data_IF_561503911301
#
_entry.id   IF_561503911301
#
_cell.length_a   1.000
_cell.length_b   1.000
_cell.length_c   1.000
_cell.angle_alpha   90.00
_cell.angle_beta   90.00
_cell.angle_gamma   90.00
#
_symmetry.space_group_name_H-M   'P 1'
#
loop_
_entity.id
_entity.type
_entity.pdbx_description
1 polymer ?
#
# COMPACT_ATOMS: atom_id res chain seq x y z
N UNK A 1 16.31 5.82 3.09
CA UNK A 1 15.19 6.55 2.68
C UNK A 1 15.11 6.16 1.13
N UNK A 2 13.29 5.06 0.68
CA UNK A 2 12.94 5.02 -0.88
C UNK A 2 12.41 6.80 -1.10
N UNK A 3 12.77 7.11 -1.88
CA UNK A 3 12.18 8.57 -2.63
C UNK A 3 10.63 8.25 -2.93
N UNK A 4 9.89 8.42 -3.21
CA UNK A 4 8.51 8.14 -4.13
C UNK A 4 8.45 8.30 -5.63
N UNK A 5 7.92 7.20 -5.92
CA UNK A 5 8.92 6.81 -7.69
C UNK A 5 7.20 6.47 -8.62
N UNK A 6 7.08 6.51 -9.48
CA UNK A 6 6.48 6.56 -10.09
C UNK A 6 6.18 4.88 -11.09
N UNK A 7 6.01 3.68 -11.55
CA UNK A 7 6.37 2.67 -12.08
C UNK A 7 6.57 3.13 -13.28
N UNK A 8 6.40 4.51 -14.11
CA UNK A 8 6.79 4.97 -15.52
C UNK A 8 8.58 5.23 -15.32
N UNK A 9 8.47 5.95 -14.59
CA UNK A 9 10.30 6.22 -14.38
C UNK A 9 11.06 5.38 -13.90
N UNK A 10 10.75 4.06 -13.60
CA UNK A 10 11.24 2.56 -13.02
C UNK A 10 11.32 1.78 -14.28
N UNK A 11 10.53 2.08 -15.93
CA UNK A 11 10.53 1.04 -16.56
C UNK A 11 9.61 -0.12 -16.10
N UNK A 12 8.92 0.01 -15.01
CA UNK A 12 8.12 -1.39 -14.86
C UNK A 12 7.19 -1.66 -15.92
N UNK A 13 7.24 -3.12 -15.48
CA UNK A 13 6.29 -4.01 -16.74
C UNK A 13 4.59 -3.54 -16.13
N UNK A 14 4.44 -3.66 -15.01
CA UNK A 14 3.09 -2.92 -14.30
C UNK A 14 2.89 -1.68 -14.49
N UNK A 15 2.47 -0.79 -15.23
CA UNK A 15 2.41 0.90 -14.78
C UNK A 15 0.97 0.93 -14.09
N UNK A 16 0.97 2.52 -14.07
CA UNK A 16 -0.32 3.06 -13.12
C UNK A 16 -0.55 3.35 -11.48
N UNK A 17 0.87 3.20 -11.34
CA UNK A 17 1.34 2.90 -9.57
C UNK A 17 2.37 4.01 -9.24
N UNK A 18 2.23 4.49 -8.21
CA UNK A 18 3.07 5.02 -7.49
C UNK A 18 3.53 4.92 -5.79
N UNK A 19 5.06 4.93 -5.63
CA UNK A 19 5.10 4.11 -4.29
C UNK A 19 6.57 4.70 -3.99
N UNK A 20 6.99 4.52 -2.13
CA UNK A 20 8.47 4.55 -2.01
C UNK A 20 9.63 3.20 -2.08
N UNK A 21 9.41 3.47 -3.70
CA UNK A 21 10.26 2.23 -4.22
C UNK A 21 11.57 2.78 -4.92
N UNK A 22 12.19 0.74 -4.54
CA UNK A 22 13.77 1.39 -4.77
C UNK A 22 13.77 0.32 -6.35
N UNK A 23 12.55 -0.25 -6.49
CA UNK A 23 12.86 -1.01 -8.09
C UNK A 23 11.42 -1.62 -8.33
N UNK A 24 11.25 -2.48 -9.50
CA UNK A 24 9.68 -2.94 -9.49
C UNK A 24 9.61 -4.06 -8.98
N UNK A 25 10.26 -5.19 -8.62
CA UNK A 25 10.38 -6.48 -8.10
C UNK A 25 9.52 -6.89 -6.61
N UNK A 26 10.00 -5.81 -5.38
CA UNK A 26 9.96 -6.29 -4.15
C UNK A 26 8.61 -5.31 -3.86
N UNK A 27 8.14 -4.65 -4.73
CA UNK A 27 7.38 -3.49 -3.58
C UNK A 27 5.47 -3.74 -4.26
N UNK A 28 4.72 -4.44 -2.76
CA UNK A 28 3.04 -4.30 -2.36
C UNK A 28 3.00 -2.97 -2.80
N UNK A 29 3.37 -1.95 -3.93
CA UNK A 29 2.75 -0.73 -3.97
C UNK A 29 0.91 -0.66 -3.89
N UNK A 30 0.53 -0.12 -2.71
CA UNK A 30 -1.39 -0.62 -2.46
C UNK A 30 -1.57 0.74 -3.15
N UNK A 31 -1.18 1.50 -4.13
CA UNK A 31 -1.39 2.00 -5.12
C UNK A 31 -1.56 1.48 -6.96
N UNK A 32 -1.01 -0.21 -7.07
CA UNK A 32 -1.12 -0.33 -7.67
C UNK A 32 -2.53 -0.77 -9.02
N UNK A 33 -2.57 -0.81 -9.69
CA UNK A 33 -3.83 -1.48 -10.52
C UNK A 33 -4.52 -2.98 -9.56
N UNK A 34 -5.80 -2.63 -9.31
CA UNK A 34 -6.35 -4.38 -8.76
C UNK A 34 -6.54 -4.97 -9.74
N UNK A 35 -6.25 -5.19 -10.70
CA UNK A 35 -6.50 -6.04 -11.86
C UNK A 35 -5.08 -7.44 -12.24
N UNK A 36 -6.09 -8.44 -11.80
CA UNK A 36 -5.06 -9.60 -12.38
C UNK A 36 -5.06 -9.66 -13.62
N UNK A 37 -3.65 -9.61 -14.61
CA UNK A 37 -3.36 -9.79 -15.85
C UNK A 37 -1.99 -10.38 -16.21
N UNK A 38 -2.23 -11.52 -17.24
CA UNK A 38 -0.95 -12.32 -17.32
C UNK A 38 -0.56 -12.23 -15.90
N UNK A 39 1.17 -11.88 -16.00
CA UNK A 39 2.23 -12.79 -14.72
C UNK A 39 1.30 -11.54 -13.49
N UNK A 40 1.21 -10.70 -13.99
CA UNK A 40 0.51 -9.87 -12.55
C UNK A 40 -0.78 -10.00 -12.20
N UNK A 41 -0.56 -10.66 -10.78
CA UNK A 41 -1.52 -11.17 -9.57
C UNK A 41 -2.62 -10.25 -8.89
N UNK A 42 -2.04 -8.85 -9.67
CA UNK A 42 -2.93 -7.92 -9.26
C UNK A 42 -2.39 -6.99 -7.32
N UNK A 43 -2.81 -5.85 -6.68
CA UNK A 43 -2.75 -5.82 -5.68
C UNK A 43 -1.94 -6.96 -4.77
N UNK A 44 -1.29 -6.78 -4.44
CA UNK A 44 -0.09 -7.88 -3.28
C UNK A 44 0.17 -7.22 -1.75
N UNK A 45 0.02 -7.50 -0.91
CA UNK A 45 0.61 -7.15 -0.05
C UNK A 45 1.38 -8.80 1.17
N UNK A 46 2.70 -8.77 1.00
CA UNK A 46 3.43 -9.81 1.83
C UNK A 46 3.26 -11.06 1.24
N UNK A 47 3.37 -10.70 -0.02
CA UNK A 47 3.26 -12.36 -0.82
C UNK A 47 1.97 -12.21 -0.90
N UNK A 48 0.78 -11.89 -0.34
CA UNK A 48 -0.85 -12.18 -0.71
C UNK A 48 -1.45 -11.17 -1.65
N UNK A 49 -2.21 -11.52 -2.51
CA UNK A 49 -3.21 -10.55 -2.93
C UNK A 49 -4.24 -10.07 -2.15
N UNK A 50 -4.86 -8.75 -2.35
CA UNK A 50 -5.49 -8.18 -1.60
C UNK A 50 -6.87 -7.73 -2.70
N UNK A 51 -7.81 -7.58 -2.23
CA UNK A 51 -9.49 -7.00 -2.62
C UNK A 51 -9.55 -5.67 -2.74
N UNK A 52 -9.54 -5.22 -1.54
CA UNK A 52 -9.50 -3.57 -0.92
C UNK A 52 -8.28 -3.26 -0.25
N UNK A 53 -8.04 -1.67 -0.42
CA UNK A 53 -6.64 -1.42 0.58
C UNK A 53 -7.61 0.19 0.80
N UNK A 54 -6.99 0.63 2.55
CA UNK A 54 -7.05 1.91 2.85
C UNK A 54 -6.06 2.24 3.86
N UNK A 55 -5.54 3.30 2.84
CA UNK A 55 -4.31 4.03 3.68
C UNK A 55 -5.24 5.15 4.62
N UNK A 56 -4.60 5.03 5.87
CA UNK A 56 -5.27 6.06 6.72
C UNK A 56 -4.05 6.94 7.74
N UNK A 57 -4.02 8.19 7.75
CA UNK A 57 -2.85 8.74 8.71
C UNK A 57 -4.14 9.31 10.00
N UNK A 58 -3.14 9.42 10.87
CA UNK A 58 -3.96 10.10 12.36
C UNK A 58 -3.07 10.90 13.16
N UNK A 59 -3.12 11.38 13.51
CA UNK A 59 -2.15 12.71 14.99
C UNK A 59 -1.81 11.65 15.87
N UNK A 60 -0.76 11.68 16.10
CA UNK A 60 0.07 10.34 17.25
C UNK A 60 -0.87 11.23 18.32
N UNK A 61 -1.57 12.40 18.86
CA UNK A 61 -2.08 13.05 20.22
C UNK A 61 -3.21 12.12 20.43
N UNK A 62 -4.46 11.53 19.52
CA UNK A 62 -5.40 11.10 19.28
C UNK A 62 -5.71 9.62 20.23
N UNK A 63 -4.02 9.29 21.46
CA UNK A 63 -4.55 8.28 21.91
C UNK A 63 -4.72 8.86 23.21
N UNK A 64 -5.38 10.37 23.78
CA UNK A 64 -5.88 10.41 24.96
C UNK A 64 -7.00 9.36 25.23
N UNK A 65 -6.48 8.06 25.91
CA UNK A 65 -7.28 7.67 27.13
C UNK A 65 -9.22 7.76 26.79
N UNK A 66 -9.69 7.24 25.81
CA UNK A 66 -10.84 6.85 26.11
C UNK A 66 -11.08 5.31 26.78
N UNK A 67 -10.72 5.45 27.82
CA UNK A 67 -10.71 4.09 29.02
C UNK A 67 -12.57 3.96 28.76
N UNK A 68 -13.04 2.68 28.11
CA UNK A 68 -14.27 2.30 28.22
C UNK A 68 -14.33 2.11 29.73
N UNK A 69 -14.99 3.45 30.44
CA UNK A 69 -15.82 2.94 32.02
C UNK A 69 -16.82 1.47 31.36
N UNK A 70 -16.67 0.05 31.97
CA UNK A 70 -17.48 -0.66 32.35
C UNK A 70 -18.48 -0.12 33.58
N UNK A 71 -19.03 0.32 33.17
CA UNK A 71 -20.71 0.05 34.46
C UNK A 71 -21.08 -1.01 34.64
N UNK A 72 -20.66 -1.31 35.91
CA UNK A 72 -21.29 -2.82 36.43
C UNK A 72 -21.71 -2.18 37.87
#
# INVERSE_FOLDING_TARGET
>A
MASFRMSDELNCTVSGWGWWAVGCGKISALTAPNIAQGDYAGLSWQGHRISAVQMLIRSKARFSSYKFRNSN
#
